data_IF_976414584231
#
_entry.id   IF_976414584231
#
_cell.length_a   1.000
_cell.length_b   1.000
_cell.length_c   1.000
_cell.angle_alpha   90.00
_cell.angle_beta   90.00
_cell.angle_gamma   90.00
#
_symmetry.space_group_name_H-M   'P 1'
#
loop_
_entity.id
_entity.type
_entity.pdbx_description
1 polymer ?
#
# COMPACT_ATOMS: atom_id res chain seq x y z
N UNK A 1 9.45 -36.92 32.92
CA UNK A 1 8.74 -35.76 33.42
C UNK A 1 8.57 -34.67 32.49
N UNK A 2 7.61 -34.08 31.77
CA UNK A 2 7.57 -33.32 29.94
C UNK A 2 6.14 -32.18 31.08
N UNK A 3 6.34 -30.87 30.76
CA UNK A 3 5.69 -29.82 30.57
C UNK A 3 6.15 -28.89 29.85
N UNK A 4 5.31 -28.55 28.81
CA UNK A 4 5.27 -27.79 28.00
C UNK A 4 4.50 -25.97 28.03
N UNK A 5 4.85 -25.15 28.28
CA UNK A 5 3.86 -24.10 28.42
C UNK A 5 4.82 -23.15 27.27
N UNK A 6 4.05 -22.65 26.31
CA UNK A 6 4.73 -21.56 25.29
C UNK A 6 3.01 -20.65 25.20
N UNK A 7 3.66 -19.47 25.20
CA UNK A 7 2.71 -18.64 25.47
C UNK A 7 3.53 -17.43 24.14
N UNK A 8 2.84 -17.27 22.52
CA UNK A 8 3.07 -16.72 21.66
C UNK A 8 2.35 -15.92 21.27
N UNK A 9 2.28 -14.34 22.06
CA UNK A 9 1.46 -13.71 21.59
C UNK A 9 2.50 -12.02 20.80
N UNK A 10 2.43 -11.79 19.64
CA UNK A 10 3.20 -11.26 18.97
C UNK A 10 2.44 -9.93 19.37
N UNK A 11 2.00 -9.34 19.55
CA UNK A 11 1.01 -7.82 19.80
C UNK A 11 1.78 -7.15 18.72
N UNK A 12 1.67 -7.19 17.30
CA UNK A 12 1.38 -6.08 15.65
C UNK A 12 1.13 -5.04 16.88
N UNK A 13 2.65 -4.63 16.96
CA UNK A 13 2.55 -2.84 17.48
C UNK A 13 2.33 -2.37 16.19
N UNK A 14 0.83 -1.30 16.10
CA UNK A 14 0.66 -0.82 15.02
C UNK A 14 1.00 0.64 15.38
N UNK A 15 2.18 0.90 14.43
CA UNK A 15 3.10 1.60 14.01
C UNK A 15 2.52 3.06 14.09
N UNK A 16 1.74 3.43 13.13
CA UNK A 16 0.61 4.68 12.95
C UNK A 16 -0.97 3.59 12.28
N UNK A 17 -2.17 4.57 12.62
CA UNK A 17 -3.17 4.46 12.07
C UNK A 17 -3.49 5.24 10.91
N UNK A 18 -3.71 5.11 9.38
CA UNK A 18 -3.46 6.86 8.67
C UNK A 18 -4.64 6.73 7.55
N UNK A 19 -5.50 7.45 8.19
CA UNK A 19 -6.70 7.60 7.05
C UNK A 19 -6.01 8.31 5.53
N UNK A 20 -5.93 7.72 4.54
CA UNK A 20 -5.71 8.21 3.24
C UNK A 20 -6.65 7.89 2.12
N UNK A 21 -6.85 8.76 1.67
CA UNK A 21 -7.75 8.81 0.33
C UNK A 21 -7.10 8.20 -0.69
N UNK A 22 -8.24 7.50 -1.76
CA UNK A 22 -7.36 6.70 -2.38
C UNK A 22 -7.10 7.55 -3.62
N UNK A 23 -7.11 8.28 -4.06
CA UNK A 23 -6.75 9.61 -4.49
C UNK A 23 -5.51 10.05 -4.33
N UNK A 24 -5.45 10.23 -3.36
CA UNK A 24 -3.54 10.46 -2.81
C UNK A 24 -2.98 9.42 -2.78
N UNK A 25 -3.03 8.22 -2.71
CA UNK A 25 -2.60 6.95 -3.20
C UNK A 25 -2.55 6.52 -4.82
N UNK A 26 -3.36 6.92 -5.80
CA UNK A 26 -3.00 7.00 -6.89
C UNK A 26 -2.14 8.07 -7.38
N UNK A 27 -2.13 9.84 -7.11
CA UNK A 27 -1.12 10.58 -7.55
C UNK A 27 0.10 10.23 -7.38
N UNK A 28 0.22 9.27 -5.42
CA UNK A 28 1.45 8.95 -5.81
C UNK A 28 2.19 7.65 -6.14
N UNK A 29 1.43 6.54 -6.89
CA UNK A 29 1.88 5.66 -7.09
C UNK A 29 2.24 6.17 -9.22
N UNK A 30 1.76 7.31 -9.53
CA UNK A 30 1.85 8.02 -10.63
C UNK A 30 2.86 8.71 -10.50
N UNK A 31 3.48 9.58 -9.62
CA UNK A 31 4.69 10.04 -9.41
C UNK A 31 5.48 9.37 -8.98
N UNK A 32 5.89 8.49 -7.99
CA UNK A 32 6.79 7.68 -7.94
C UNK A 32 7.21 6.31 -8.65
N UNK A 33 6.01 6.34 -10.25
CA UNK A 33 6.71 5.71 -11.27
C UNK A 33 6.24 4.11 -11.04
N UNK A 34 5.71 3.64 -9.71
CA UNK A 34 5.16 2.31 -9.65
C UNK A 34 3.67 2.24 -9.99
N UNK A 35 2.94 3.07 -10.96
CA UNK A 35 1.66 2.77 -10.99
C UNK A 35 1.85 1.79 -11.99
N UNK A 36 2.60 2.13 -12.97
CA UNK A 36 2.95 0.79 -14.34
C UNK A 36 3.19 -0.52 -13.92
N UNK A 37 4.02 -0.94 -12.21
CA UNK A 37 4.56 -1.99 -12.32
C UNK A 37 3.42 -2.89 -11.50
N UNK A 38 1.91 -2.04 -10.94
CA UNK A 38 0.80 -2.68 -10.72
C UNK A 38 0.12 -2.49 -10.89
N UNK A 39 -0.23 -1.81 -11.89
CA UNK A 39 -1.71 -1.64 -12.84
C UNK A 39 -0.75 -2.28 -14.13
N UNK A 40 -1.40 -3.77 -14.61
CA UNK A 40 -1.07 -4.59 -15.84
C UNK A 40 -1.53 -3.53 -16.70
N UNK A 41 -1.61 -3.26 -17.56
CA UNK A 41 -2.12 -2.59 -19.10
C UNK A 41 -2.30 -0.96 -19.33
N UNK A 42 -2.24 -0.30 -18.32
CA UNK A 42 -1.51 1.25 -18.71
C UNK A 42 -1.26 1.45 -19.92
N UNK A 43 -1.92 2.44 -20.53
CA UNK A 43 -1.16 2.95 -22.15
C UNK A 43 0.01 4.20 -21.84
N UNK A 44 1.19 3.83 -22.90
CA UNK A 44 1.92 4.99 -22.56
C UNK A 44 1.31 6.11 -23.26
N UNK A 45 2.02 7.81 -23.10
CA UNK A 45 3.05 8.07 -22.10
C UNK A 45 2.57 8.40 -20.70
N UNK A 46 1.23 8.88 -20.13
CA UNK A 46 0.95 9.08 -19.09
C UNK A 46 -0.05 8.09 -18.01
N UNK A 47 0.24 7.28 -16.77
CA UNK A 47 -0.62 6.88 -16.04
C UNK A 47 -1.24 7.95 -15.54
N UNK A 48 -2.43 8.14 -16.01
CA UNK A 48 -3.28 8.85 -15.70
C UNK A 48 -3.86 8.80 -14.16
N UNK A 49 -3.70 9.69 -13.50
CA UNK A 49 -3.86 9.34 -11.86
C UNK A 49 -5.94 9.37 -11.78
N UNK A 50 -6.62 9.36 -12.68
CA UNK A 50 -7.91 9.15 -12.40
C UNK A 50 -8.30 7.80 -12.93
N UNK A 51 -7.35 7.42 -13.78
CA UNK A 51 -7.56 5.84 -14.57
C UNK A 51 -6.63 5.02 -13.75
N UNK A 52 -5.49 5.23 -12.84
CA UNK A 52 -4.90 4.66 -11.37
C UNK A 52 -5.98 4.62 -10.37
N UNK A 53 -6.82 5.84 -10.31
CA UNK A 53 -7.87 5.70 -8.99
C UNK A 53 -8.71 4.38 -9.21
N UNK A 54 -9.43 4.80 -10.61
CA UNK A 54 -10.43 3.76 -11.05
C UNK A 54 -10.13 2.17 -11.08
N UNK A 55 -8.47 2.00 -11.81
CA UNK A 55 -8.49 0.72 -11.02
C UNK A 55 -8.15 0.39 -9.86
N UNK A 56 -7.87 1.36 -8.90
CA UNK A 56 -7.80 0.59 -7.37
C UNK A 56 -9.18 0.62 -6.91
N UNK A 57 -10.31 1.50 -7.21
CA UNK A 57 -11.39 1.13 -7.21
C UNK A 57 -12.33 -0.24 -7.54
N UNK A 58 -11.94 -0.66 -8.69
CA UNK A 58 -12.60 -2.04 -9.26
C UNK A 58 -11.69 -3.38 -8.51
N UNK A 59 -10.61 -2.79 -8.44
CA UNK A 59 -9.57 -3.73 -7.79
C UNK A 59 -9.61 -4.05 -6.44
N UNK A 60 -10.20 -4.91 -5.12
CA UNK A 60 -9.69 -4.36 -4.03
C UNK A 60 -8.46 -4.83 -3.77
N UNK A 61 -7.94 -6.25 -4.47
CA UNK A 61 -6.47 -6.62 -3.89
C UNK A 61 -5.43 -6.06 -4.81
N UNK A 62 -5.34 -5.04 -5.42
CA UNK A 62 -4.56 -4.22 -6.23
C UNK A 62 -4.25 -2.84 -5.58
N UNK A 63 -5.85 -2.61 -4.87
CA UNK A 63 -5.87 -1.80 -3.51
C UNK A 63 -5.10 -1.69 -2.44
N UNK A 64 -5.51 -2.82 -1.87
CA UNK A 64 -4.70 -3.70 -0.83
C UNK A 64 -3.01 -3.13 -0.78
N UNK A 65 -2.37 -3.95 -1.90
CA UNK A 65 -1.06 -4.26 -2.27
C UNK A 65 -0.80 -2.41 -2.70
N UNK A 66 -1.48 -1.46 -3.29
CA UNK A 66 -1.03 -0.18 -3.42
C UNK A 66 -1.07 0.55 -1.90
N UNK A 67 -1.78 0.15 -1.39
CA UNK A 67 -1.99 0.75 0.01
C UNK A 67 -0.33 0.34 0.91
N UNK A 68 -0.42 -1.00 1.47
CA UNK A 68 1.17 -1.46 1.96
C UNK A 68 1.90 -1.11 1.39
N UNK A 69 2.25 -0.93 0.07
CA UNK A 69 3.46 0.07 -0.54
C UNK A 69 3.66 1.62 -0.36
N UNK A 70 2.37 1.79 -0.32
CA UNK A 70 2.34 3.32 0.62
C UNK A 70 2.75 3.72 1.79
N UNK A 71 1.97 2.62 2.85
CA UNK A 71 2.18 2.70 3.73
C UNK A 71 4.13 2.47 4.17
N UNK A 72 4.55 1.15 3.60
CA UNK A 72 5.84 1.00 4.05
C UNK A 72 6.65 2.28 3.53
N UNK A 73 6.64 2.93 2.20
CA UNK A 73 7.27 4.41 1.93
C UNK A 73 6.73 5.09 3.10
N UNK A 74 6.26 5.70 3.46
CA UNK A 74 5.66 6.52 4.48
C UNK A 74 6.58 6.13 5.77
N UNK A 75 6.67 4.79 6.13
CA UNK A 75 7.16 4.46 7.55
C UNK A 75 9.09 4.54 7.08
N UNK A 76 9.01 4.63 5.61
CA UNK A 76 10.91 4.74 5.66
C UNK A 76 11.10 6.18 5.84
N UNK A 77 10.25 7.07 5.56
CA UNK A 77 10.27 8.71 4.90
C UNK A 77 10.47 8.93 6.67
N UNK A 78 9.67 8.94 8.12
CA UNK A 78 9.62 9.29 9.32
C UNK A 78 11.17 9.42 9.58
N UNK A 79 11.53 10.33 10.24
CA UNK A 79 12.74 10.30 11.02
C UNK A 79 12.19 9.83 12.19
N UNK A 80 13.16 8.85 12.68
CA UNK A 80 13.58 8.61 14.12
C UNK A 80 13.50 9.46 15.17
#
# INVERSE_FOLDING_TARGET
>A
MTRYRVDLSSAVRVAAQVDVELGTVAAWLVRSGRARTLVEGLPRPAADQAAVQQALERNPHLREVALQLWAADQLRRRPA
#
